data_IF_838359164411
#
_entry.id   IF_838359164411
#
_cell.length_a   1.000
_cell.length_b   1.000
_cell.length_c   1.000
_cell.angle_alpha   90.00
_cell.angle_beta   90.00
_cell.angle_gamma   90.00
#
_symmetry.space_group_name_H-M   'P 1'
#
loop_
_entity.id
_entity.type
_entity.pdbx_description
1 polymer ?
#
# COMPACT_ATOMS: atom_id res chain seq x y z
N UNK A 1 33.53 6.73 -69.25
CA UNK A 1 34.18 5.86 -68.57
C UNK A 1 34.93 6.42 -66.93
N UNK A 2 34.10 5.68 -65.99
CA UNK A 2 34.54 6.12 -64.59
C UNK A 2 33.65 4.96 -64.08
N UNK A 3 34.94 4.50 -63.56
CA UNK A 3 34.29 3.45 -62.42
C UNK A 3 33.66 3.38 -61.43
N UNK A 4 32.55 3.15 -60.97
CA UNK A 4 32.17 2.95 -59.73
C UNK A 4 32.35 2.14 -58.86
N UNK A 5 33.38 1.88 -57.40
CA UNK A 5 33.52 0.93 -56.56
C UNK A 5 32.50 0.98 -55.64
N UNK A 6 31.60 -0.47 -55.79
CA UNK A 6 30.97 -0.84 -54.57
C UNK A 6 31.65 -0.80 -53.58
N UNK A 7 31.04 -0.36 -52.33
CA UNK A 7 31.45 -1.12 -50.96
C UNK A 7 30.97 -1.61 -49.95
N UNK A 8 31.10 -2.77 -49.82
CA UNK A 8 30.73 -4.20 -49.08
C UNK A 8 30.45 -4.12 -47.65
N UNK A 9 29.13 -4.42 -47.79
CA UNK A 9 28.21 -4.95 -46.80
C UNK A 9 28.83 -5.65 -45.75
N UNK A 10 28.88 -5.19 -44.47
CA UNK A 10 29.41 -5.91 -43.49
C UNK A 10 28.92 -5.71 -42.24
N UNK A 11 27.08 -5.88 -41.96
CA UNK A 11 26.91 -5.61 -40.55
C UNK A 11 26.65 -7.02 -39.84
N UNK A 12 27.71 -7.13 -38.93
CA UNK A 12 27.39 -8.28 -37.44
C UNK A 12 26.33 -8.06 -37.31
N UNK A 13 25.72 -9.12 -37.28
CA UNK A 13 24.56 -9.68 -36.37
C UNK A 13 25.58 -9.67 -35.07
N UNK A 14 25.04 -9.27 -34.11
CA UNK A 14 25.57 -8.99 -32.47
C UNK A 14 24.57 -10.19 -32.23
N UNK A 15 25.13 -11.24 -31.65
CA UNK A 15 24.48 -12.33 -30.80
C UNK A 15 23.44 -11.62 -29.69
N UNK A 16 22.41 -11.75 -30.09
CA UNK A 16 21.36 -11.53 -28.64
C UNK A 16 21.45 -12.41 -27.48
N UNK A 17 22.44 -12.28 -26.76
CA UNK A 17 22.28 -13.37 -25.43
C UNK A 17 20.69 -12.83 -25.23
N UNK A 18 19.76 -14.62 -25.19
CA UNK A 18 18.83 -14.55 -24.57
C UNK A 18 18.77 -14.23 -23.00
N UNK A 19 17.97 -12.65 -22.78
CA UNK A 19 17.81 -12.34 -21.55
C UNK A 19 16.75 -13.84 -20.95
N UNK A 20 17.44 -14.44 -20.06
CA UNK A 20 16.97 -14.89 -19.05
C UNK A 20 15.76 -14.35 -18.16
N UNK A 21 14.12 -14.97 -18.38
CA UNK A 21 13.32 -14.58 -17.72
C UNK A 21 13.71 -14.02 -16.55
N UNK A 22 13.65 -13.06 -15.70
CA UNK A 22 13.76 -12.80 -14.35
C UNK A 22 12.57 -13.94 -13.57
N UNK A 23 13.22 -13.99 -12.75
CA UNK A 23 12.49 -14.90 -11.53
C UNK A 23 11.40 -14.13 -11.24
N UNK A 24 10.02 -15.34 -11.62
CA UNK A 24 8.53 -14.25 -11.05
C UNK A 24 8.64 -14.23 -9.72
N UNK A 25 8.55 -13.45 -9.47
CA UNK A 25 8.15 -12.84 -7.71
C UNK A 25 6.76 -13.28 -7.47
N UNK A 26 6.83 -14.01 -6.92
CA UNK A 26 5.06 -14.47 -6.83
C UNK A 26 4.38 -14.19 -5.88
N UNK A 27 3.32 -13.35 -6.59
CA UNK A 27 2.44 -12.48 -6.35
C UNK A 27 0.99 -13.25 -5.89
N UNK A 28 0.77 -13.52 -4.76
CA UNK A 28 -0.84 -13.74 -4.39
C UNK A 28 -1.56 -13.54 -5.02
N UNK A 29 -1.86 -13.34 -5.92
CA UNK A 29 -3.43 -12.66 -6.93
C UNK A 29 -4.64 -13.24 -7.19
N UNK A 30 -4.54 -14.54 -6.97
CA UNK A 30 -6.29 -15.01 -7.16
C UNK A 30 -6.48 -15.37 -5.89
N UNK A 31 -7.96 -16.08 -5.60
CA UNK A 31 -9.18 -16.88 -4.59
C UNK A 31 -8.39 -18.27 -4.13
N UNK A 32 -7.91 -18.74 -5.16
CA UNK A 32 -7.14 -20.00 -4.60
C UNK A 32 -5.76 -20.06 -3.98
N UNK A 33 -4.91 -18.74 -3.76
CA UNK A 33 -4.31 -19.09 -2.94
C UNK A 33 -4.82 -18.06 -2.00
N UNK A 34 -6.30 -18.00 -1.21
CA UNK A 34 -6.00 -17.25 -0.40
C UNK A 34 -5.88 -18.23 1.06
N UNK A 35 -5.44 -17.30 2.22
CA UNK A 35 -4.73 -18.06 3.52
C UNK A 35 -3.75 -19.63 3.18
N UNK A 36 -3.01 -19.32 2.79
CA UNK A 36 -2.04 -20.76 2.93
C UNK A 36 -0.96 -20.46 4.28
N UNK A 37 -1.04 -21.54 5.04
CA UNK A 37 -0.08 -21.69 5.76
C UNK A 37 1.27 -21.82 5.30
N UNK A 38 1.97 -21.05 6.21
CA UNK A 38 3.97 -21.16 5.90
C UNK A 38 4.37 -22.43 5.55
N UNK A 39 5.15 -22.59 4.62
CA UNK A 39 5.74 -24.05 4.15
C UNK A 39 5.97 -24.41 5.48
N UNK A 40 6.07 -25.82 5.43
CA UNK A 40 6.88 -26.89 6.56
C UNK A 40 8.50 -26.19 6.71
N UNK A 41 8.32 -26.22 8.12
CA UNK A 41 9.66 -25.25 8.52
C UNK A 41 10.07 -23.49 8.49
N UNK A 42 8.96 -23.44 7.68
CA UNK A 42 8.49 -21.50 7.66
C UNK A 42 7.90 -20.86 8.95
N UNK A 43 8.15 -19.48 9.20
CA UNK A 43 7.36 -18.58 10.18
C UNK A 43 7.26 -17.39 9.72
N UNK A 44 5.42 -17.36 9.89
CA UNK A 44 4.90 -15.57 9.24
C UNK A 44 5.42 -14.90 10.07
N UNK A 45 6.15 -13.79 9.69
CA UNK A 45 6.51 -12.86 10.20
C UNK A 45 5.26 -12.02 10.42
N UNK A 46 4.84 -11.26 11.26
CA UNK A 46 3.62 -9.89 10.62
C UNK A 46 4.48 -8.31 10.97
N UNK A 47 4.45 -7.52 9.91
CA UNK A 47 4.90 -6.42 10.20
C UNK A 47 4.07 -5.10 9.85
N UNK A 48 4.37 -4.15 10.66
CA UNK A 48 3.76 -2.78 10.56
C UNK A 48 4.60 -1.92 10.19
N UNK A 49 4.70 -1.23 9.02
CA UNK A 49 5.29 -0.43 7.90
C UNK A 49 4.60 1.05 7.58
N UNK A 50 5.03 1.66 7.66
CA UNK A 50 4.98 3.41 7.43
C UNK A 50 6.22 3.52 6.15
N UNK A 51 5.64 4.39 5.65
CA UNK A 51 6.82 5.00 4.93
C UNK A 51 6.57 5.76 3.45
N UNK A 52 6.80 7.21 3.43
CA UNK A 52 6.82 7.96 1.67
C UNK A 52 7.30 7.56 0.98
N UNK A 53 5.49 7.63 -0.08
CA UNK A 53 5.60 6.68 -1.04
C UNK A 53 6.39 7.75 -2.22
N UNK A 54 6.55 9.21 -2.47
CA UNK A 54 7.07 9.89 -3.16
C UNK A 54 8.72 9.24 -3.69
N UNK A 55 9.53 8.43 -2.79
CA UNK A 55 10.61 8.15 -3.32
C UNK A 55 10.20 6.39 -4.00
N UNK A 56 9.03 6.04 -4.32
CA UNK A 56 8.76 4.44 -4.83
C UNK A 56 7.82 4.17 -5.76
N UNK A 57 8.00 3.45 -6.42
CA UNK A 57 7.52 3.42 -7.96
C UNK A 57 5.60 2.18 -7.26
N UNK A 58 4.92 2.76 -6.04
CA UNK A 58 4.47 1.51 -4.93
C UNK A 58 4.77 0.84 -4.02
N UNK A 59 4.02 -0.25 -3.72
CA UNK A 59 4.44 -0.98 -2.61
C UNK A 59 4.74 -2.20 -3.68
N UNK A 60 3.96 -2.62 -4.81
CA UNK A 60 4.13 -3.84 -5.09
C UNK A 60 5.12 -3.97 -6.30
N UNK A 61 6.29 -5.03 -5.71
CA UNK A 61 7.62 -5.12 -6.44
C UNK A 61 7.51 -5.35 -8.14
N UNK A 62 8.32 -4.50 -9.00
CA UNK A 62 8.20 -4.23 -10.44
C UNK A 62 9.34 -4.15 -10.88
N UNK A 63 9.90 -5.35 -11.76
CA UNK A 63 11.04 -5.25 -12.47
C UNK A 63 11.70 -4.31 -13.13
N UNK A 64 12.73 -3.46 -12.71
CA UNK A 64 13.93 -2.87 -12.96
C UNK A 64 13.33 -1.13 -12.18
N UNK A 65 12.02 -1.37 -11.19
CA UNK A 65 11.44 -0.34 -10.55
C UNK A 65 11.86 -0.30 -8.76
N UNK A 66 12.04 1.15 -8.48
CA UNK A 66 12.43 1.03 -6.73
C UNK A 66 10.75 0.86 -6.18
N UNK A 67 10.50 -0.34 -5.17
CA UNK A 67 9.08 -0.12 -4.91
C UNK A 67 9.47 -0.38 -3.36
N UNK A 68 8.73 -0.33 -2.57
CA UNK A 68 8.40 -0.64 -0.84
C UNK A 68 9.01 -1.73 -0.89
N UNK A 69 7.93 -2.80 -1.32
CA UNK A 69 8.32 -4.33 -0.91
C UNK A 69 9.63 -4.59 -1.44
N UNK A 70 10.22 -4.42 -2.44
CA UNK A 70 11.01 -4.95 -2.96
C UNK A 70 12.38 -4.57 -1.91
N UNK A 71 12.52 -3.01 -1.83
CA UNK A 71 13.18 -2.51 -0.87
C UNK A 71 13.29 -3.40 0.84
N UNK A 72 11.96 -3.87 1.07
CA UNK A 72 11.50 -4.32 2.28
C UNK A 72 12.16 -5.90 2.07
N UNK A 73 11.81 -7.20 1.20
CA UNK A 73 12.48 -8.00 1.13
C UNK A 73 13.77 -8.37 0.88
N UNK A 74 14.36 -7.06 0.25
CA UNK A 74 16.02 -7.26 0.41
C UNK A 74 16.37 -7.15 1.73
N UNK A 75 16.00 -6.00 2.24
CA UNK A 75 16.64 -5.94 3.87
C UNK A 75 15.75 -7.05 4.66
N UNK A 76 14.81 -7.68 4.71
CA UNK A 76 14.54 -8.66 5.39
C UNK A 76 15.37 -10.09 4.90
N UNK A 77 15.67 -10.60 3.92
CA UNK A 77 16.38 -11.33 3.23
C UNK A 77 17.87 -11.45 3.76
N UNK A 78 18.36 -9.88 4.23
CA UNK A 78 19.76 -9.67 4.94
C UNK A 78 19.72 -9.86 6.06
N UNK A 79 18.93 -9.19 6.78
CA UNK A 79 18.89 -9.53 8.15
C UNK A 79 18.63 -10.86 8.73
N UNK A 80 17.83 -11.35 8.03
CA UNK A 80 17.40 -12.89 8.48
C UNK A 80 18.11 -14.15 8.34
N UNK A 81 19.23 -13.16 6.92
CA UNK A 81 20.10 -14.16 6.67
C UNK A 81 19.32 -15.20 5.54
N UNK A 82 18.22 -15.36 5.20
CA UNK A 82 16.91 -16.32 4.62
C UNK A 82 17.91 -17.11 3.45
N UNK A 83 17.77 -18.40 3.55
CA UNK A 83 18.43 -19.55 2.09
C UNK A 83 17.61 -19.39 1.37
N UNK A 84 18.74 -18.75 0.03
CA UNK A 84 17.78 -18.49 -1.21
C UNK A 84 17.57 -17.13 -1.21
N UNK A 85 17.98 -16.46 -0.10
CA UNK A 85 18.48 -14.83 -0.29
C UNK A 85 16.33 -14.43 -0.78
N UNK A 86 16.60 -12.89 -1.39
CA UNK A 86 15.12 -12.35 -1.60
C UNK A 86 14.43 -13.24 -2.65
N UNK A 87 14.70 -13.97 -3.38
CA UNK A 87 13.79 -14.88 -4.15
C UNK A 87 13.04 -15.93 -3.05
N UNK A 88 13.17 -16.67 -2.17
CA UNK A 88 12.66 -17.38 -1.44
C UNK A 88 11.65 -16.64 -0.42
N UNK A 89 11.77 -15.49 -0.82
CA UNK A 89 10.95 -14.83 0.05
C UNK A 89 9.17 -13.80 -0.80
N UNK A 90 7.99 -14.22 -0.34
CA UNK A 90 7.34 -13.49 -0.88
C UNK A 90 6.11 -12.39 -0.14
N UNK A 91 6.36 -11.23 -0.47
CA UNK A 91 5.68 -10.40 0.46
C UNK A 91 4.12 -10.30 0.29
N UNK A 92 3.24 -10.62 1.02
CA UNK A 92 2.04 -10.34 1.02
C UNK A 92 1.39 -8.62 1.70
N UNK A 93 0.64 -7.97 0.95
CA UNK A 93 0.33 -6.63 1.50
C UNK A 93 -1.17 -6.41 2.29
N UNK A 94 -1.29 -5.77 3.24
CA UNK A 94 -2.71 -5.68 3.21
C UNK A 94 -3.88 -4.47 2.19
N UNK A 95 -3.07 -4.32 1.64
CA UNK A 95 -3.62 -3.43 0.58
C UNK A 95 -2.53 -2.39 -0.49
N UNK A 96 -2.78 -2.72 -1.65
CA UNK A 96 -1.73 -2.39 -2.46
C UNK A 96 -1.93 -0.89 -2.87
N UNK A 97 -0.46 0.24 -2.38
CA UNK A 97 -0.79 1.13 -2.93
C UNK A 97 -0.21 1.76 -4.16
N UNK A 98 -0.71 2.75 -4.46
CA UNK A 98 -0.05 3.33 -6.11
C UNK A 98 1.41 3.95 -5.72
N UNK A 99 2.17 4.43 -6.52
CA UNK A 99 3.03 5.23 -6.82
C UNK A 99 2.95 6.55 -6.47
N UNK A 100 4.07 7.13 -5.16
CA UNK A 100 3.37 7.87 -4.71
C UNK A 100 2.53 8.27 -3.61
N UNK A 101 1.75 7.16 -3.53
CA UNK A 101 0.75 6.96 -1.90
C UNK A 101 1.40 6.34 -0.74
N UNK A 102 1.44 7.19 0.31
CA UNK A 102 2.35 6.75 1.59
C UNK A 102 1.17 5.87 2.08
N UNK A 103 2.17 5.40 3.28
CA UNK A 103 1.58 4.76 4.73
C UNK A 103 1.99 4.97 6.13
N UNK A 104 1.17 5.08 7.10
CA UNK A 104 1.62 5.12 8.36
C UNK A 104 0.92 3.47 8.42
N UNK A 105 0.46 3.22 8.44
CA UNK A 105 0.18 1.64 8.76
C UNK A 105 -0.28 0.47 7.94
N UNK A 106 0.77 0.48 6.95
CA UNK A 106 0.58 -0.40 6.34
C UNK A 106 0.92 -1.77 7.19
N UNK A 107 0.42 -2.86 6.59
CA UNK A 107 0.56 -4.54 7.19
C UNK A 107 0.94 -5.29 5.98
N UNK A 108 1.88 -5.81 6.08
CA UNK A 108 2.50 -7.07 5.71
C UNK A 108 3.08 -8.24 6.39
N UNK A 109 2.69 -9.49 5.52
CA UNK A 109 3.43 -10.51 6.04
C UNK A 109 4.04 -11.23 5.35
N UNK A 110 5.15 -12.33 5.83
CA UNK A 110 5.86 -12.79 5.37
C UNK A 110 6.56 -13.98 5.71
N UNK A 111 7.18 -14.94 4.49
CA UNK A 111 7.06 -16.53 5.45
C UNK A 111 8.52 -16.57 5.17
N UNK A 112 9.07 -17.00 6.48
CA UNK A 112 10.73 -16.73 6.85
C UNK A 112 11.26 -17.91 6.96
N UNK A 113 12.56 -18.30 6.58
CA UNK A 113 13.12 -18.98 7.38
C UNK A 113 13.81 -18.96 8.78
N UNK A 114 13.57 -19.90 9.36
CA UNK A 114 13.96 -19.44 10.96
C UNK A 114 15.61 -20.16 10.83
N UNK A 115 16.45 -18.79 11.78
CA UNK A 115 17.92 -19.20 11.87
C UNK A 115 18.37 -20.62 12.44
N UNK A 116 18.96 -20.83 11.64
CA UNK A 116 20.06 -22.31 11.83
C UNK A 116 20.61 -21.92 13.50
N UNK A 117 20.40 -22.76 14.22
CA UNK A 117 20.75 -22.70 15.58
C UNK A 117 19.41 -22.73 16.81
N UNK A 118 17.92 -22.50 16.49
CA UNK A 118 16.84 -22.48 17.65
C UNK A 118 16.10 -24.00 17.41
N UNK A 119 16.15 -24.55 16.51
CA UNK A 119 15.30 -25.92 16.22
C UNK A 119 16.04 -27.28 16.84
N UNK A 120 15.36 -27.61 17.94
CA UNK A 120 15.37 -29.16 17.97
C UNK A 120 14.46 -30.41 17.04
N UNK A 121 15.36 -31.48 16.79
CA UNK A 121 14.36 -32.40 15.77
C UNK A 121 13.04 -32.44 16.24
N UNK A 122 12.36 -32.00 16.79
CA UNK A 122 10.78 -32.47 17.69
C UNK A 122 10.17 -31.63 16.17
N UNK A 123 8.81 -32.42 16.71
CA UNK A 123 7.30 -31.89 15.38
C UNK A 123 6.92 -30.87 15.57
N UNK A 124 6.52 -29.93 15.02
CA UNK A 124 6.04 -28.48 14.52
C UNK A 124 5.21 -27.78 15.84
N UNK A 125 6.44 -27.26 16.59
CA UNK A 125 5.53 -26.29 17.67
C UNK A 125 6.02 -25.26 17.23
N UNK A 126 5.07 -23.84 16.78
CA UNK A 126 4.96 -22.93 16.00
C UNK A 126 5.60 -21.57 17.19
N UNK A 127 5.18 -22.12 18.54
CA UNK A 127 5.80 -21.61 20.10
C UNK A 127 7.21 -21.53 19.65
N UNK A 128 7.39 -22.61 19.39
CA UNK A 128 8.77 -22.64 19.65
C UNK A 128 9.82 -22.72 18.35
N UNK A 129 9.25 -22.01 17.58
CA UNK A 129 9.48 -21.32 16.36
C UNK A 129 9.65 -20.12 16.31
N UNK A 130 8.59 -19.38 16.71
CA UNK A 130 8.75 -18.10 17.54
C UNK A 130 9.58 -17.60 18.31
N UNK A 131 10.49 -18.76 19.15
CA UNK A 131 11.05 -18.30 19.91
C UNK A 131 13.25 -18.59 19.78
N UNK A 132 12.91 -18.36 18.29
CA UNK A 132 14.27 -18.47 17.38
C UNK A 132 14.42 -17.23 16.67
N UNK A 133 13.73 -16.50 16.36
CA UNK A 133 13.17 -15.03 16.11
C UNK A 133 12.85 -14.08 17.14
N UNK A 134 14.12 -12.88 17.43
CA UNK A 134 14.39 -11.83 17.96
C UNK A 134 13.40 -10.69 17.09
N UNK A 135 11.99 -10.77 17.58
CA UNK A 135 11.45 -9.55 16.42
C UNK A 135 12.02 -8.62 16.56
N UNK A 136 12.37 -7.84 18.25
CA UNK A 136 12.76 -6.01 18.42
C UNK A 136 14.14 -6.84 17.77
N UNK A 137 15.48 -7.30 17.86
CA UNK A 137 16.48 -6.98 16.86
C UNK A 137 15.89 -7.17 15.05
N UNK A 138 14.76 -7.78 14.97
CA UNK A 138 14.76 -7.60 13.18
C UNK A 138 14.22 -6.31 13.27
N UNK A 139 13.86 -6.05 14.01
CA UNK A 139 12.78 -4.03 13.90
C UNK A 139 14.24 -3.33 13.84
N UNK A 140 14.70 -3.61 14.79
CA UNK A 140 15.81 -2.78 15.07
C UNK A 140 17.00 -2.73 13.70
N UNK A 141 17.25 -3.81 12.96
CA UNK A 141 17.88 -3.98 11.78
C UNK A 141 17.66 -3.33 10.83
N UNK A 142 16.03 -3.70 10.16
CA UNK A 142 15.17 -3.26 9.52
C UNK A 142 15.72 -1.80 9.48
N UNK A 143 15.74 -1.26 10.51
CA UNK A 143 15.01 0.27 10.67
C UNK A 143 16.73 1.29 10.16
N UNK A 144 17.59 0.07 10.60
CA UNK A 144 18.73 1.06 10.75
C UNK A 144 19.20 0.84 8.82
N UNK A 145 18.73 0.04 8.13
CA UNK A 145 18.85 -0.11 6.69
C UNK A 145 17.56 0.64 6.15
N UNK A 146 16.78 1.10 6.34
CA UNK A 146 15.52 1.29 5.68
C UNK A 146 15.48 2.83 5.58
N UNK A 147 15.53 3.52 6.62
CA UNK A 147 15.57 4.88 7.17
C UNK A 147 16.36 6.15 5.87
N UNK A 148 15.75 6.75 5.41
CA UNK A 148 14.59 7.54 6.09
C UNK A 148 13.33 7.31 5.56
N UNK A 149 12.96 6.60 4.64
CA UNK A 149 11.96 6.62 3.87
C UNK A 149 11.00 5.24 3.83
N UNK A 150 11.44 4.46 4.65
CA UNK A 150 10.58 3.39 5.19
C UNK A 150 10.64 3.08 6.59
N UNK A 151 9.80 3.37 7.56
CA UNK A 151 10.12 2.76 9.11
C UNK A 151 9.22 1.60 9.23
N UNK A 152 10.03 0.56 9.73
CA UNK A 152 9.25 -0.86 10.49
C UNK A 152 8.55 -0.57 11.91
N UNK A 153 7.67 -0.41 11.95
CA UNK A 153 6.98 0.16 13.32
C UNK A 153 6.58 -0.85 14.54
N UNK A 154 6.68 -1.94 14.25
CA UNK A 154 6.42 -3.15 14.83
C UNK A 154 6.52 -4.34 14.08
N UNK A 155 7.16 -5.73 14.43
CA UNK A 155 6.84 -6.88 14.01
C UNK A 155 6.65 -7.87 14.98
N UNK A 156 6.10 -8.88 14.79
CA UNK A 156 5.70 -10.11 15.24
C UNK A 156 5.61 -11.54 14.37
N UNK A 157 5.76 -12.59 15.44
CA UNK A 157 5.31 -13.68 14.74
C UNK A 157 3.77 -14.08 15.00
N UNK A 158 3.01 -14.00 13.63
CA UNK A 158 1.96 -14.02 13.36
C UNK A 158 1.36 -15.50 13.45
N UNK A 159 0.14 -16.04 13.86
CA UNK A 159 -0.45 -17.55 13.96
C UNK A 159 -0.04 -17.74 11.96
N UNK A 160 -0.74 -19.01 11.64
CA UNK A 160 -0.18 -20.04 10.26
C UNK A 160 -1.42 -19.57 9.33
N UNK A 161 -2.60 -19.20 9.86
CA UNK A 161 -3.97 -18.82 9.35
C UNK A 161 -3.89 -16.88 9.71
N UNK A 162 -2.75 -15.85 9.84
CA UNK A 162 -2.61 -14.69 9.67
C UNK A 162 -2.40 -14.15 8.28
N UNK A 163 -3.35 -13.52 7.17
CA UNK A 163 -2.74 -13.61 6.37
C UNK A 163 -2.88 -11.76 5.98
N UNK A 164 -2.05 -10.57 5.94
CA UNK A 164 -2.15 -9.53 5.97
C UNK A 164 -3.15 -9.03 4.93
N UNK A 165 -3.62 -9.45 3.57
CA UNK A 165 -4.94 -9.32 2.70
C UNK A 165 -6.50 -9.74 3.28
N UNK A 166 -6.32 -10.77 3.57
CA UNK A 166 -7.41 -11.66 3.78
C UNK A 166 -8.19 -11.90 4.86
N UNK A 167 -7.55 -11.61 6.02
CA UNK A 167 -7.50 -11.42 7.59
C UNK A 167 -7.85 -10.02 7.82
N UNK A 168 -7.82 -8.88 7.33
CA UNK A 168 -7.94 -7.73 7.45
C UNK A 168 -9.60 -7.26 7.21
N UNK A 169 -10.07 -6.81 8.41
CA UNK A 169 -11.54 -6.46 8.84
C UNK A 169 -12.10 -5.57 8.25
N UNK A 170 -11.20 -4.39 7.93
CA UNK A 170 -11.05 -3.06 7.63
C UNK A 170 -10.06 -2.27 6.92
N UNK A 171 -9.86 -1.26 6.05
CA UNK A 171 -8.47 -0.09 6.06
C UNK A 171 -9.06 1.25 6.35
N UNK A 172 -8.22 1.91 7.09
CA UNK A 172 -8.14 3.37 6.93
C UNK A 172 -7.48 3.98 5.76
N UNK A 173 -8.03 5.25 5.47
CA UNK A 173 -7.15 5.87 4.45
C UNK A 173 -7.03 7.33 4.94
N UNK A 174 -6.40 8.18 5.03
CA UNK A 174 -6.34 9.73 5.29
C UNK A 174 -5.78 10.23 4.49
N UNK A 175 -6.50 11.53 3.80
CA UNK A 175 -6.16 12.40 2.72
C UNK A 175 -5.58 13.54 3.24
N UNK A 176 -4.90 14.30 3.01
CA UNK A 176 -4.64 15.95 3.35
C UNK A 176 -4.61 16.72 1.85
N UNK A 177 -5.29 17.98 2.50
CA UNK A 177 -5.42 18.93 1.51
C UNK A 177 -4.92 19.99 2.16
N UNK A 178 -4.18 21.03 0.88
CA UNK A 178 -3.78 22.49 1.94
C UNK A 178 -4.48 23.13 1.32
N UNK A 179 -5.78 23.68 1.53
CA UNK A 179 -6.29 24.78 1.09
C UNK A 179 -5.78 26.26 1.73
N UNK A 180 -5.14 26.64 0.74
CA UNK A 180 -4.48 28.21 1.15
C UNK A 180 -3.90 28.80 -0.09
N UNK A 181 -3.68 29.84 0.25
CA UNK A 181 -3.42 30.65 -1.20
C UNK A 181 -1.74 30.70 -1.82
N UNK A 182 -0.78 30.24 -0.29
CA UNK A 182 0.10 29.80 -1.12
C UNK A 182 0.60 28.38 -0.56
N UNK A 183 1.24 28.08 -1.36
CA UNK A 183 2.05 26.68 -0.66
C UNK A 183 2.85 26.62 0.44
N UNK A 184 2.80 25.68 0.86
CA UNK A 184 4.24 25.67 2.35
C UNK A 184 4.56 24.25 1.93
N UNK A 185 5.94 24.57 2.19
CA UNK A 185 7.46 23.43 1.16
C UNK A 185 7.16 22.24 2.48
N UNK A 186 6.92 22.54 3.05
CA UNK A 186 7.28 21.33 4.53
C UNK A 186 5.78 20.09 4.05
N UNK A 187 4.55 20.76 3.42
CA UNK A 187 3.59 19.82 2.92
C UNK A 187 4.13 19.35 1.61
N UNK A 188 4.79 19.83 0.99
CA UNK A 188 5.52 19.61 -0.18
C UNK A 188 5.32 17.95 -0.40
N UNK A 189 4.40 17.38 -1.08
CA UNK A 189 4.79 15.77 -1.40
C UNK A 189 4.11 14.93 -0.22
N UNK A 190 3.51 15.57 0.62
CA UNK A 190 2.20 15.32 1.37
C UNK A 190 0.75 15.42 1.89
N UNK A 191 0.80 16.74 0.90
CA UNK A 191 -0.87 17.71 0.43
C UNK A 191 -0.73 17.59 -0.76
N UNK A 192 -2.44 17.61 -1.41
CA UNK A 192 -2.93 18.32 -2.43
C UNK A 192 -2.55 19.77 -1.68
N UNK A 193 -2.22 20.89 -2.85
CA UNK A 193 -2.47 21.70 -2.52
C UNK A 193 -3.87 22.85 -3.57
N UNK A 194 -4.95 23.11 -3.01
CA UNK A 194 -6.22 23.61 -3.42
C UNK A 194 -5.91 25.10 -2.98
N UNK A 195 -5.60 26.32 -4.13
CA UNK A 195 -5.83 27.87 -3.76
C UNK A 195 -7.36 28.26 -3.89
N UNK A 196 -8.20 27.27 -4.43
CA UNK A 196 -9.83 28.15 -4.48
C UNK A 196 -10.31 27.34 -3.24
N UNK A 197 -11.31 28.76 -2.87
CA UNK A 197 -11.52 28.32 -1.56
C UNK A 197 -12.47 26.94 -1.61
N UNK A 198 -12.72 26.08 -0.57
CA UNK A 198 -13.14 25.00 -0.28
C UNK A 198 -14.36 25.27 0.70
N UNK A 199 -15.60 24.76 0.56
CA UNK A 199 -17.09 24.63 1.37
C UNK A 199 -16.53 23.58 1.96
N UNK A 200 -16.36 23.41 2.80
CA UNK A 200 -16.49 22.11 3.84
C UNK A 200 -17.45 21.51 4.31
N UNK A 201 -18.36 22.08 4.76
CA UNK A 201 -19.56 21.98 5.10
C UNK A 201 -20.19 21.28 4.26
N UNK A 202 -20.42 21.66 2.53
CA UNK A 202 -20.95 20.71 1.74
C UNK A 202 -20.25 19.48 1.20
N UNK A 203 -18.69 19.58 1.58
CA UNK A 203 -18.21 18.52 1.13
C UNK A 203 -18.69 17.20 2.30
N UNK A 204 -18.66 17.72 3.89
CA UNK A 204 -19.01 16.77 4.57
C UNK A 204 -20.38 15.79 4.21
N UNK A 205 -21.28 16.89 4.06
CA UNK A 205 -22.68 16.50 3.57
C UNK A 205 -23.13 15.50 2.13
N UNK A 206 -21.24 15.94 0.94
CA UNK A 206 -21.36 14.92 0.02
C UNK A 206 -21.00 13.44 0.90
N UNK A 207 -19.72 13.45 1.83
CA UNK A 207 -18.70 12.33 2.07
C UNK A 207 -20.11 11.20 2.81
N UNK A 208 -20.99 11.73 3.10
CA UNK A 208 -22.28 11.25 4.45
C UNK A 208 -22.49 10.03 2.99
N UNK A 209 -22.63 10.39 1.92
CA UNK A 209 -23.62 9.51 0.74
C UNK A 209 -23.02 8.33 0.40
N UNK A 210 -21.59 8.30 0.52
CA UNK A 210 -20.32 7.50 0.42
C UNK A 210 -20.77 6.13 1.35
N UNK A 211 -21.34 6.15 2.54
CA UNK A 211 -21.40 5.26 3.66
C UNK A 211 -22.22 3.73 3.24
N UNK A 212 -21.98 3.10 3.07
CA UNK A 212 -22.82 1.90 2.85
C UNK A 212 -22.58 1.03 1.75
N UNK A 213 -23.17 -0.26 1.41
CA UNK A 213 -22.79 -0.83 0.27
C UNK A 213 -23.67 -0.30 -1.50
N UNK A 214 -22.27 0.18 -1.69
CA UNK A 214 -22.28 0.63 -2.82
C UNK A 214 -21.26 -0.34 -4.13
N UNK A 215 -22.15 0.10 -5.24
CA UNK A 215 -21.06 -0.20 -6.72
C UNK A 215 -20.24 1.26 -6.90
N UNK A 216 -18.89 1.06 -6.47
CA UNK A 216 -18.15 1.93 -6.94
C UNK A 216 -17.75 2.42 -8.07
N UNK A 217 -18.14 1.85 -8.97
CA UNK A 217 -17.64 1.22 -10.43
C UNK A 217 -17.34 2.80 -11.17
N UNK A 218 -18.05 4.01 -10.46
CA UNK A 218 -17.41 5.15 -11.26
C UNK A 218 -16.34 5.80 -10.66
N UNK A 219 -16.02 5.67 -9.43
CA UNK A 219 -14.96 5.75 -8.56
C UNK A 219 -13.58 4.80 -8.40
N UNK A 220 -13.61 3.88 -9.31
CA UNK A 220 -12.38 2.48 -9.40
C UNK A 220 -11.94 2.72 -10.87
N UNK A 221 -10.66 2.25 -10.75
CA UNK A 221 -9.80 2.25 -12.46
C UNK A 221 -10.83 0.63 -12.33
N UNK A 222 -10.99 0.06 -13.67
CA UNK A 222 -11.75 -1.02 -13.61
C UNK A 222 -10.72 -2.40 -13.94
N UNK A 223 -10.71 -3.15 -13.16
CA UNK A 223 -9.23 -4.67 -13.00
C UNK A 223 -9.49 -4.71 -14.36
N UNK A 224 -8.28 -4.40 -15.12
CA UNK A 224 -8.31 -4.84 -16.50
C UNK A 224 -8.05 -6.51 -16.36
N UNK A 225 -9.09 -7.76 -17.66
CA UNK A 225 -8.47 -9.12 -17.46
C UNK A 225 -9.52 -9.55 -15.96
N UNK A 226 -9.20 -9.66 -15.01
CA UNK A 226 -9.75 -9.86 -13.85
C UNK A 226 -11.08 -10.42 -14.01
N UNK A 227 -11.52 -11.79 -14.02
CA UNK A 227 -12.98 -12.43 -14.22
C UNK A 227 -13.56 -12.30 -12.80
N UNK A 228 -14.54 -11.62 -12.14
CA UNK A 228 -15.51 -11.69 -10.97
C UNK A 228 -14.94 -10.53 -10.31
N UNK A 229 -14.11 -9.87 -11.01
CA UNK A 229 -13.91 -8.56 -10.51
C UNK A 229 -15.19 -7.81 -10.07
N UNK A 230 -15.51 -7.64 -8.97
CA UNK A 230 -16.66 -6.50 -8.12
C UNK A 230 -16.24 -4.97 -8.03
N UNK A 231 -16.73 -3.53 -8.21
CA UNK A 231 -16.36 -2.86 -7.64
C UNK A 231 -17.24 -2.43 -6.26
N UNK A 232 -18.20 -3.58 -6.36
CA UNK A 232 -18.84 -3.22 -5.04
C UNK A 232 -18.12 -3.10 -3.46
N UNK A 233 -18.29 -2.21 -2.79
CA UNK A 233 -17.31 -1.89 -1.71
C UNK A 233 -18.21 -1.20 -0.30
N UNK A 234 -18.30 -1.62 1.16
CA UNK A 234 -18.43 -1.14 1.88
C UNK A 234 -17.96 0.05 2.40
N UNK A 235 -18.29 0.83 2.44
CA UNK A 235 -17.52 1.86 3.23
C UNK A 235 -18.69 2.25 4.81
N UNK A 236 -17.55 2.14 6.05
CA UNK A 236 -18.24 2.35 7.17
C UNK A 236 -18.33 3.24 7.73
N UNK A 237 -17.46 4.48 7.31
CA UNK A 237 -17.40 5.99 7.47
C UNK A 237 -16.43 6.33 6.99
N UNK A 238 -16.81 8.08 6.57
CA UNK A 238 -16.18 9.39 6.42
C UNK A 238 -15.93 10.41 6.99
N UNK A 239 -15.36 10.90 7.42
CA UNK A 239 -15.10 12.26 7.97
C UNK A 239 -14.01 13.10 7.43
N UNK A 240 -14.42 14.71 7.49
CA UNK A 240 -13.67 15.81 7.03
C UNK A 240 -13.66 16.63 8.61
N UNK A 241 -11.98 17.13 8.34
CA UNK A 241 -11.67 17.83 9.66
C UNK A 241 -10.94 18.68 9.22
N UNK A 242 -10.91 20.05 10.18
CA UNK A 242 -10.10 21.55 9.55
C UNK A 242 -9.11 21.10 10.57
N UNK A 243 -7.89 21.17 10.53
CA UNK A 243 -6.91 21.08 11.70
C UNK A 243 -6.25 22.30 12.03
N UNK A 244 -6.65 22.89 11.18
CA UNK A 244 -6.24 24.48 11.52
C UNK A 244 -4.89 24.69 10.33
N UNK A 245 -4.99 26.09 10.38
CA UNK A 245 -3.65 26.48 8.94
C UNK A 245 -4.05 26.05 7.53
N UNK A 246 -5.60 25.80 7.35
CA UNK A 246 -5.74 25.81 6.06
C UNK A 246 -5.38 23.97 5.56
N UNK A 247 -5.21 23.44 6.70
CA UNK A 247 -4.83 21.88 6.32
C UNK A 247 -6.52 21.15 6.45
N UNK A 248 -7.11 20.89 5.70
CA UNK A 248 -8.24 19.92 5.81
C UNK A 248 -7.84 18.06 5.47
N UNK A 249 -8.24 17.03 6.59
CA UNK A 249 -8.07 16.12 6.67
C UNK A 249 -9.19 15.36 6.28
N UNK A 250 -9.23 14.38 4.96
CA UNK A 250 -10.14 13.27 4.74
C UNK A 250 -10.06 12.28 5.31
N UNK A 251 -10.60 11.57 6.26
CA UNK A 251 -10.71 9.75 6.40
C UNK A 251 -11.88 9.06 6.40
N UNK A 252 -11.43 8.09 5.56
CA UNK A 252 -12.31 7.14 5.10
C UNK A 252 -12.31 5.33 5.29
N UNK A 253 -13.02 5.02 5.93
CA UNK A 253 -12.86 3.37 6.49
C UNK A 253 -14.05 2.85 5.54
N UNK A 254 -13.48 1.46 5.12
CA UNK A 254 -14.10 0.31 4.26
C UNK A 254 -13.95 -1.14 4.73
N UNK A 255 -14.35 -1.89 4.42
CA UNK A 255 -14.14 -3.05 4.90
C UNK A 255 -12.64 -3.71 3.25
N UNK A 256 -12.70 -3.06 2.14
CA UNK A 256 -12.00 -3.06 1.10
C UNK A 256 -12.20 -1.59 -0.43
N UNK A 257 -11.02 -1.27 -0.56
CA UNK A 257 -11.03 -0.72 -1.59
C UNK A 257 -10.84 -1.21 -2.92
N UNK A 258 -11.16 -0.66 -4.20
CA UNK A 258 -10.71 -0.82 -5.60
C UNK A 258 -9.74 0.33 -6.07
N UNK A 259 -8.96 -0.11 -6.98
CA UNK A 259 -7.84 0.48 -7.69
C UNK A 259 -8.30 2.04 -7.76
N UNK A 260 -7.08 3.63 -7.20
CA UNK A 260 -7.52 4.81 -6.68
C UNK A 260 -9.14 5.38 -6.34
N UNK A 261 -9.82 4.14 -5.79
CA UNK A 261 -11.11 4.98 -5.44
C UNK A 261 -10.94 6.24 -4.65
N UNK A 262 -10.49 6.20 -3.24
CA UNK A 262 -10.30 7.01 -2.10
C UNK A 262 -9.74 8.38 -3.31
N UNK A 263 -9.00 8.35 -4.12
CA UNK A 263 -8.33 9.48 -4.79
C UNK A 263 -9.51 9.97 -5.65
N UNK A 264 -9.87 8.73 -6.32
CA UNK A 264 -11.38 9.77 -7.11
C UNK A 264 -12.71 10.05 -5.83
N UNK A 265 -12.89 9.40 -4.61
CA UNK A 265 -13.96 10.00 -3.76
C UNK A 265 -13.15 11.88 -3.65
N UNK A 266 -11.82 11.68 -3.66
CA UNK A 266 -11.44 12.76 -2.56
C UNK A 266 -11.40 14.27 -3.99
N UNK A 267 -10.92 13.69 -5.28
CA UNK A 267 -11.02 14.37 -6.41
C UNK A 267 -12.34 14.93 -6.64
N UNK A 268 -13.78 14.02 -6.20
CA UNK A 268 -14.90 14.44 -6.55
C UNK A 268 -15.01 15.43 -5.40
N UNK A 269 -14.78 15.42 -4.43
CA UNK A 269 -15.43 15.92 -2.83
C UNK A 269 -14.79 16.92 -3.29
N UNK A 270 -13.57 17.65 -3.73
CA UNK A 270 -13.00 19.06 -3.53
C UNK A 270 -13.53 19.86 -5.07
N UNK A 271 -14.55 19.14 -6.07
CA UNK A 271 -14.76 19.88 -7.16
C UNK A 271 -16.51 20.01 -6.46
N UNK A 272 -16.70 19.07 -5.44
CA UNK A 272 -17.96 20.08 -4.62
C UNK A 272 -17.74 21.10 -3.80
N UNK A 273 -16.44 20.92 -2.96
CA UNK A 273 -15.95 21.73 -2.67
C UNK A 273 -16.19 22.95 -3.12
N UNK A 274 -15.59 23.39 -4.21
CA UNK A 274 -15.34 24.52 -5.52
C UNK A 274 -16.71 24.82 -5.63
N UNK A 275 -18.22 24.02 -5.36
CA UNK A 275 -18.83 24.64 -6.29
C UNK A 275 -19.34 24.24 -7.35
N UNK A 276 -18.32 23.20 -7.99
CA UNK A 276 -18.55 22.70 -9.37
C UNK A 276 -19.70 21.37 -9.76
N UNK A 277 -19.83 20.74 -8.36
CA UNK A 277 -20.75 19.73 -8.12
C UNK A 277 -21.39 20.08 -7.20
N UNK A 278 -23.01 19.57 -7.32
CA UNK A 278 -23.88 19.29 -6.04
C UNK A 278 -23.35 18.68 -5.18
N UNK A 279 -23.94 18.42 -3.97
CA UNK A 279 -24.01 17.35 -2.66
C UNK A 279 -24.36 15.85 -3.25
N UNK A 280 -25.86 16.31 -3.64
CA UNK A 280 -26.54 14.92 -4.28
C UNK A 280 -26.33 14.83 -5.28
N UNK A 281 -25.17 15.16 -6.20
CA UNK A 281 -24.35 14.34 -7.22
C UNK A 281 -23.79 13.11 -7.41
N UNK A 282 -23.40 12.81 -5.94
CA UNK A 282 -22.80 11.62 -5.55
C UNK A 282 -23.85 10.54 -5.92
N UNK A 283 -24.80 10.23 -5.50
CA UNK A 283 -25.49 8.95 -6.00
C UNK A 283 -26.10 8.62 -7.32
N UNK A 284 -26.11 10.08 -8.03
CA UNK A 284 -26.54 10.09 -9.37
C UNK A 284 -25.34 9.62 -10.28
N UNK A 285 -23.95 9.78 -9.59
CA UNK A 285 -22.64 9.47 -10.43
C UNK A 285 -22.19 7.95 -9.85
N UNK A 286 -22.45 7.46 -9.12
CA UNK A 286 -22.69 6.02 -8.40
C UNK A 286 -23.48 5.27 -9.37
N UNK A 287 -25.15 6.12 -9.93
CA UNK A 287 -25.97 5.45 -10.37
C UNK A 287 -25.36 5.31 -12.17
N UNK A 288 -24.89 6.34 -12.26
CA UNK A 288 -24.29 6.20 -13.55
C UNK A 288 -23.57 5.09 -13.92
N UNK A 289 -22.62 4.48 -12.90
CA UNK A 289 -21.77 3.85 -13.21
C UNK A 289 -20.17 4.05 -14.49
N UNK A 290 -20.34 5.15 -14.99
CA UNK A 290 -19.61 5.84 -15.71
C UNK A 290 -18.40 7.06 -14.93
N UNK A 291 -16.76 6.35 -14.67
CA UNK A 291 -16.25 6.71 -14.44
C UNK A 291 -16.35 8.65 -14.90
N UNK A 292 -15.59 9.20 -13.41
CA UNK A 292 -15.73 10.81 -13.68
C UNK A 292 -14.29 11.10 -13.80
N UNK A 293 -13.78 12.05 -14.21
CA UNK A 293 -12.06 12.54 -14.38
C UNK A 293 -11.52 13.09 -13.70
N UNK A 294 -12.28 13.52 -12.12
CA UNK A 294 -11.31 13.88 -10.98
C UNK A 294 -10.66 13.06 -9.87
N UNK A 295 -9.96 13.19 -10.25
CA UNK A 295 -8.55 12.05 -9.56
C UNK A 295 -7.54 13.15 -8.96
N UNK A 296 -7.71 13.07 -7.55
CA UNK A 296 -6.58 13.65 -6.86
C UNK A 296 -5.58 13.15 -6.74
N UNK A 297 -4.28 13.91 -6.75
CA UNK A 297 -2.87 13.82 -6.47
C UNK A 297 -2.51 12.13 -5.56
N UNK A 298 -1.56 11.47 -5.81
CA UNK A 298 -0.97 10.75 -4.85
C UNK A 298 -0.72 11.14 -3.50
N UNK A 299 0.24 11.90 -3.87
CA UNK A 299 0.84 12.88 -2.64
C UNK A 299 0.27 13.41 -1.42
N UNK A 300 -1.09 13.37 -1.25
CA UNK A 300 -2.31 13.81 -0.32
C UNK A 300 -2.75 12.35 0.43
N UNK A 301 -2.36 11.21 -0.24
CA UNK A 301 -3.30 9.94 0.13
C UNK A 301 -2.01 9.64 1.37
N UNK A 302 -2.68 8.54 1.96
CA UNK A 302 -1.75 7.81 3.41
C UNK A 302 -2.82 6.93 3.74
N UNK A 303 -2.01 5.47 3.33
CA UNK A 303 -2.92 4.20 4.09
C UNK A 303 -2.49 4.44 5.81
N UNK A 304 -3.93 4.74 6.51
CA UNK A 304 -3.09 5.09 7.96
C UNK A 304 -3.31 4.07 8.88
N UNK A 305 -4.17 3.33 8.82
CA UNK A 305 -4.31 1.64 9.58
C UNK A 305 -4.88 0.91 9.01
N UNK A 306 -4.83 -0.65 9.34
CA UNK A 306 -5.49 -1.70 8.83
C UNK A 306 -5.94 -2.23 10.31
N UNK A 307 -7.01 -2.80 9.94
CA UNK A 307 -7.41 -3.55 11.49
C UNK A 307 -8.49 -5.18 11.27
N UNK A 308 -7.72 -5.47 12.15
CA UNK A 308 -7.65 -7.06 11.81
C UNK A 308 -8.70 -7.83 13.38
N UNK A 309 -8.95 -9.36 13.33
CA UNK A 309 -9.52 -9.79 14.43
C UNK A 309 -8.82 -10.13 15.39
N UNK A 310 -8.85 -9.85 16.74
CA UNK A 310 -7.96 -9.74 18.13
C UNK A 310 -7.19 -10.97 17.73
N UNK A 311 -7.61 -11.99 17.44
CA UNK A 311 -7.34 -13.79 17.88
C UNK A 311 -5.59 -13.40 16.54
N UNK A 312 -6.27 -13.12 15.59
CA UNK A 312 -5.57 -13.59 14.55
C UNK A 312 -4.16 -12.31 14.45
N UNK A 313 -4.74 -11.14 15.25
CA UNK A 313 -3.53 -9.83 14.93
C UNK A 313 -3.71 -9.21 16.31
N UNK A 314 -3.18 -9.81 17.48
CA UNK A 314 -3.02 -8.95 18.46
C UNK A 314 -2.81 -7.01 18.48
N UNK A 315 -3.50 -6.23 18.98
CA UNK A 315 -2.88 -4.74 18.98
C UNK A 315 -0.66 -4.80 18.92
N UNK A 316 0.01 -4.73 18.09
CA UNK A 316 1.44 -4.53 18.50
C UNK A 316 1.48 -3.01 19.26
N UNK A 317 2.40 -3.09 19.90
CA UNK A 317 3.22 -2.01 20.75
C UNK A 317 3.96 -1.56 19.94
N UNK A 318 3.04 -0.41 19.22
CA UNK A 318 3.97 0.15 17.82
C UNK A 318 5.08 1.59 18.43
N UNK A 319 5.98 1.05 17.73
CA UNK A 319 7.30 2.33 18.38
C UNK A 319 6.74 3.87 17.91
N UNK A 320 6.84 4.71 19.07
CA UNK A 320 6.46 6.16 19.40
C UNK A 320 4.75 6.04 19.28
N UNK A 321 4.04 5.01 19.68
CA UNK A 321 2.70 5.37 20.09
C UNK A 321 1.98 5.55 21.60
N UNK A 322 3.54 6.29 21.76
CA UNK A 322 2.86 7.09 22.82
C UNK A 322 2.21 8.12 22.84
N UNK A 323 1.39 8.83 23.61
CA UNK A 323 0.19 9.73 23.70
C UNK A 323 1.34 10.82 23.51
N UNK A 324 0.81 11.64 22.33
CA UNK A 324 1.48 12.73 22.09
C UNK A 324 1.95 12.99 20.56
N UNK A 325 2.59 11.31 20.24
CA UNK A 325 2.98 11.60 18.37
C UNK A 325 2.17 11.73 17.63
N UNK A 326 1.91 12.85 16.80
CA UNK A 326 0.88 13.11 15.76
C UNK A 326 1.54 12.84 14.25
N UNK A 327 1.90 12.46 13.39
CA UNK A 327 2.68 12.61 12.33
C UNK A 327 2.32 13.91 12.13
N UNK A 328 3.11 14.96 11.29
CA UNK A 328 3.12 16.81 11.07
C UNK A 328 1.50 16.64 10.19
N UNK A 329 0.65 17.43 10.49
CA UNK A 329 -0.24 17.36 9.77
C UNK A 329 -0.39 17.27 8.56
#
# INVERSE_FOLDING_TARGET
>A
MSELREAPSGASRRDRVPVTAAPRVGWVTTQEDRIRPPFSGRVRLRLVVAYRGDAFHGISPQPGLRTVGGVLLEALAKVLREPGGVDALALVVSGRTDAGVHAWGQVVHVDVTPPAGGLGREPFDTARLAQGIDCARVERSLNGMLAPHIAVRGVDVAPPEFDARFSASWRRYRYTVLNTRTPDPFLAGLSWHVTEPLDLSVMRLASDAFIGDHDFAAFCRAPDGVEGATTKRVVTDTNWEDTGSGVLQFEIQALAFCQQMVRSIVGFLVDVGRGRRSAGSVLETMAARKRHNSLAPSDGLCLWSVGYPTQLAPPLPLAGSGAGWRPLP
#
